data_IF_605043531515
#
_entry.id   IF_605043531515
#
_cell.length_a   1.000
_cell.length_b   1.000
_cell.length_c   1.000
_cell.angle_alpha   90.00
_cell.angle_beta   90.00
_cell.angle_gamma   90.00
#
_symmetry.space_group_name_H-M   'P 1'
#
loop_
_entity.id
_entity.type
_entity.pdbx_description
1 polymer ?
#
# COMPACT_ATOMS: atom_id res chain seq x y z
N UNK A 1 3.83 -1.33 7.39
CA UNK A 1 3.98 -0.14 6.13
C UNK A 1 5.52 -0.05 5.74
N UNK A 2 6.55 -0.08 6.64
CA UNK A 2 8.31 -0.16 6.34
C UNK A 2 8.65 -0.48 4.78
N UNK A 3 7.93 -1.99 4.34
CA UNK A 3 8.09 -2.70 3.93
C UNK A 3 7.86 -2.42 1.59
N UNK A 4 6.86 -1.13 1.90
CA UNK A 4 6.76 -0.72 0.64
C UNK A 4 7.16 0.40 0.48
N UNK A 5 7.82 1.46 1.65
CA UNK A 5 8.59 2.72 1.24
C UNK A 5 10.31 1.80 1.00
N UNK A 6 10.39 0.85 1.32
CA UNK A 6 11.31 0.08 1.00
C UNK A 6 11.84 -0.40 -0.37
N UNK A 7 10.72 -0.83 -0.76
CA UNK A 7 10.56 -1.41 -2.20
C UNK A 7 10.38 0.11 -3.31
N UNK A 8 10.05 0.85 -2.83
CA UNK A 8 10.09 2.31 -3.62
C UNK A 8 11.66 3.00 -3.40
N UNK A 9 12.30 2.72 -2.16
CA UNK A 9 13.65 3.78 -2.00
C UNK A 9 14.69 2.36 -2.87
N UNK A 10 14.52 1.55 -3.23
CA UNK A 10 15.08 0.44 -4.36
C UNK A 10 15.12 0.81 -5.56
N UNK A 11 13.51 1.14 -5.54
CA UNK A 11 13.27 1.47 -6.83
C UNK A 11 13.39 2.98 -7.28
N UNK A 12 14.18 3.64 -6.41
CA UNK A 12 14.42 4.95 -6.51
C UNK A 12 16.20 5.40 -6.36
N UNK A 13 16.71 4.23 -6.21
CA UNK A 13 17.92 4.51 -5.75
C UNK A 13 18.58 5.00 -6.98
N UNK A 14 20.32 5.17 -7.10
CA UNK A 14 20.86 5.17 -8.33
C UNK A 14 22.07 4.19 -8.77
N UNK A 15 22.02 2.98 -8.50
CA UNK A 15 22.70 1.93 -8.95
C UNK A 15 22.77 1.77 -10.35
N UNK A 16 23.88 1.64 -10.96
CA UNK A 16 23.89 1.47 -12.59
C UNK A 16 23.02 0.20 -13.35
N UNK A 17 22.63 -0.75 -12.53
CA UNK A 17 21.87 -2.00 -12.99
C UNK A 17 20.14 -1.81 -12.64
N UNK A 18 19.62 -1.53 -13.62
CA UNK A 18 18.47 -1.58 -13.34
C UNK A 18 17.56 -2.72 -13.41
N UNK A 19 18.22 -3.63 -14.37
CA UNK A 19 17.88 -4.82 -13.59
C UNK A 19 18.07 -5.52 -12.64
N UNK A 20 18.91 -5.65 -11.80
CA UNK A 20 19.45 -5.99 -10.70
C UNK A 20 18.20 -5.78 -9.43
N UNK A 21 18.14 -4.26 -9.28
CA UNK A 21 17.01 -3.10 -8.51
C UNK A 21 15.63 -3.73 -8.81
N UNK A 22 15.23 -3.65 -9.63
CA UNK A 22 13.97 -4.35 -10.09
C UNK A 22 13.68 -5.81 -9.75
N UNK A 23 14.52 -6.57 -9.72
CA UNK A 23 14.78 -7.82 -9.35
C UNK A 23 14.71 -7.81 -7.88
N UNK A 24 15.09 -7.12 -6.77
CA UNK A 24 15.00 -7.08 -5.55
C UNK A 24 14.09 -6.22 -5.13
N UNK A 25 13.90 -5.05 -5.79
CA UNK A 25 12.44 -4.52 -5.38
C UNK A 25 11.04 -5.35 -5.41
N UNK A 26 11.12 -6.84 -6.67
CA UNK A 26 10.14 -7.57 -6.62
C UNK A 26 9.99 -8.57 -5.39
N UNK A 27 11.17 -9.07 -5.27
CA UNK A 27 11.72 -9.85 -4.19
C UNK A 27 11.14 -9.26 -2.93
N UNK A 28 11.43 -7.84 -2.08
CA UNK A 28 10.93 -7.24 -1.41
C UNK A 28 9.59 -7.36 -1.39
N UNK A 29 8.90 -6.59 -1.92
CA UNK A 29 7.56 -6.91 -2.52
C UNK A 29 6.97 -7.62 -1.97
N UNK A 30 7.18 -9.18 -2.96
CA UNK A 30 6.80 -10.63 -2.50
C UNK A 30 6.75 -10.98 -1.09
N UNK A 31 8.04 -11.24 -0.37
CA UNK A 31 8.09 -11.41 0.78
C UNK A 31 7.54 -10.49 2.04
N UNK A 32 7.61 -9.36 2.04
CA UNK A 32 7.73 -8.45 3.08
C UNK A 32 5.80 -8.13 2.95
N UNK A 33 5.50 -6.87 1.28
CA UNK A 33 4.94 -6.39 1.36
C UNK A 33 3.67 -6.38 1.34
N UNK A 34 3.63 -7.88 0.58
CA UNK A 34 2.33 -8.86 -0.26
C UNK A 34 1.88 -9.25 1.46
N UNK A 35 2.26 -10.30 2.25
CA UNK A 35 1.78 -10.90 3.15
C UNK A 35 1.64 -9.92 4.49
N UNK A 36 2.45 -8.66 4.73
CA UNK A 36 1.99 -7.69 5.64
C UNK A 36 0.91 -7.37 5.49
N UNK A 37 0.32 -6.72 3.73
CA UNK A 37 -0.56 -6.44 3.74
C UNK A 37 -2.15 -7.04 3.72
N UNK A 38 -1.94 -8.28 3.11
CA UNK A 38 -3.19 -9.62 3.11
C UNK A 38 -2.83 -9.56 4.85
N UNK A 39 -2.30 -9.73 5.56
CA UNK A 39 -2.39 -9.76 7.12
C UNK A 39 -3.50 -8.51 7.86
N UNK A 40 -2.85 -7.90 7.64
CA UNK A 40 -3.59 -6.22 7.73
C UNK A 40 -5.08 -6.08 7.39
N UNK A 41 -5.31 -6.58 5.81
CA UNK A 41 -6.44 -6.56 5.24
C UNK A 41 -7.24 -7.14 5.62
N UNK A 42 -7.23 -8.39 6.20
CA UNK A 42 -7.70 -9.79 6.89
C UNK A 42 -8.16 -9.25 8.20
N UNK A 43 -7.37 -8.61 8.78
CA UNK A 43 -7.97 -8.13 10.25
C UNK A 43 -8.69 -7.20 9.82
N UNK A 44 -8.34 -6.31 8.88
CA UNK A 44 -9.27 -5.05 8.89
C UNK A 44 -10.60 -5.24 8.39
N UNK A 45 -10.95 -6.51 8.05
CA UNK A 45 -12.25 -7.00 7.06
C UNK A 45 -12.69 -8.05 8.16
N UNK A 46 -11.68 -8.99 9.43
CA UNK A 46 -12.80 -9.80 10.09
C UNK A 46 -13.18 -8.52 11.44
N UNK A 47 -12.37 -6.78 11.63
CA UNK A 47 -13.38 -6.01 12.43
C UNK A 47 -14.11 -5.70 11.59
N UNK A 48 -14.60 -5.39 10.62
CA UNK A 48 -16.01 -5.31 10.45
C UNK A 48 -16.55 -5.95 10.01
N UNK A 49 -16.23 -7.40 9.90
CA UNK A 49 -17.39 -8.41 9.85
C UNK A 49 -18.29 -9.11 10.94
N UNK A 50 -17.34 -8.24 12.32
CA UNK A 50 -17.65 -8.87 13.71
C UNK A 50 -19.16 -7.82 13.64
N UNK A 51 -19.39 -6.95 13.53
CA UNK A 51 -20.73 -6.10 13.68
C UNK A 51 -20.71 -4.62 12.41
N UNK A 52 -21.10 -5.74 11.52
CA UNK A 52 -21.77 -5.22 10.10
C UNK A 52 -22.66 -3.95 9.75
N UNK A 53 -23.28 -4.10 10.59
CA UNK A 53 -24.46 -3.41 10.70
C UNK A 53 -24.77 -2.05 11.36
N UNK A 54 -23.74 -2.00 12.64
CA UNK A 54 -23.27 -1.24 13.23
C UNK A 54 -22.18 -0.15 12.65
N UNK A 55 -21.14 -0.59 11.99
CA UNK A 55 -20.48 0.11 11.03
C UNK A 55 -20.86 0.84 9.92
N UNK A 56 -21.56 -0.07 8.89
CA UNK A 56 -22.18 0.76 7.59
C UNK A 56 -23.57 1.01 8.25
N UNK A 57 -24.54 1.08 9.09
CA UNK A 57 -25.86 1.83 9.04
C UNK A 57 -25.78 2.58 10.54
N UNK A 58 -25.24 2.79 11.23
CA UNK A 58 -24.67 3.86 12.10
C UNK A 58 -23.81 4.98 12.17
N UNK A 59 -23.12 4.70 11.52
CA UNK A 59 -21.67 5.83 11.00
C UNK A 59 -21.59 5.85 9.86
N UNK A 60 -21.75 7.79 9.76
CA UNK A 60 -21.67 8.41 8.16
C UNK A 60 -20.37 8.32 7.72
N UNK A 61 -19.33 8.53 9.06
CA UNK A 61 -17.81 8.38 8.39
C UNK A 61 -17.38 6.98 7.64
N UNK A 62 -17.85 6.12 7.55
CA UNK A 62 -17.22 5.05 6.69
C UNK A 62 -17.14 4.67 5.52
N UNK A 63 -18.03 5.79 4.55
CA UNK A 63 -17.88 5.79 3.27
C UNK A 63 -16.69 6.35 3.19
N UNK A 64 -15.67 7.18 3.91
CA UNK A 64 -14.75 8.01 3.32
C UNK A 64 -13.26 6.99 4.11
N UNK A 65 -13.65 6.24 5.54
CA UNK A 65 -12.89 4.93 5.61
C UNK A 65 -12.60 4.44 4.51
N UNK A 66 -13.67 3.68 4.22
CA UNK A 66 -13.36 2.90 2.81
C UNK A 66 -12.97 3.16 1.70
N UNK A 67 -13.53 3.97 1.47
CA UNK A 67 -12.38 5.05 0.20
C UNK A 67 -10.99 5.11 0.19
N UNK A 68 -10.75 5.48 1.57
CA UNK A 68 -9.43 5.50 1.73
C UNK A 68 -8.24 3.95 1.90
N UNK A 69 -9.33 3.32 2.52
CA UNK A 69 -8.88 1.78 2.41
C UNK A 69 -8.44 1.47 0.55
N UNK A 70 -9.43 1.77 -0.07
CA UNK A 70 -9.45 1.36 -1.46
C UNK A 70 -8.28 2.14 -2.17
N UNK A 71 -8.36 2.85 -2.13
CA UNK A 71 -6.96 4.14 -2.63
C UNK A 71 -5.80 3.25 -1.81
N UNK A 72 -5.33 3.01 -0.49
CA UNK A 72 -4.11 2.11 -0.09
C UNK A 72 -3.91 0.59 -0.85
N UNK A 73 -4.98 0.10 -1.24
CA UNK A 73 -5.13 -0.55 -1.82
C UNK A 73 -4.47 -0.70 -3.45
N UNK A 74 -5.40 0.69 -4.34
CA UNK A 74 -4.58 0.44 -5.59
C UNK A 74 -3.62 0.47 -5.38
N UNK A 75 -3.07 1.67 -4.54
CA UNK A 75 -1.23 2.34 -4.91
C UNK A 75 -0.92 1.14 -4.24
N UNK A 76 -1.13 0.27 -3.37
CA UNK A 76 -0.19 -1.15 -3.12
C UNK A 76 -0.36 -2.04 -4.35
N UNK A 77 -0.95 -2.45 -4.98
CA UNK A 77 -0.92 -3.11 -6.37
C UNK A 77 -0.10 -2.20 -7.63
N UNK A 78 -0.13 -0.94 -7.43
CA UNK A 78 0.73 -0.09 -8.68
C UNK A 78 2.25 -0.26 -8.45
N UNK A 79 2.51 -0.19 -7.23
CA UNK A 79 4.05 -0.53 -6.53
C UNK A 79 4.84 -1.98 -7.23
N UNK A 80 3.71 -2.52 -6.66
CA UNK A 80 3.96 -4.25 -6.96
C UNK A 80 3.98 -4.40 -8.56
N UNK A 81 3.11 -3.57 -9.08
CA UNK A 81 2.64 -3.93 -10.62
C UNK A 81 3.99 -2.96 -11.55
N UNK A 82 4.58 -1.92 -10.63
CA UNK A 82 6.11 -1.43 -10.97
C UNK A 82 7.12 -2.19 -10.70
N UNK A 83 7.26 -2.88 -9.90
CA UNK A 83 8.26 -3.63 -9.15
C UNK A 83 8.31 -5.23 -9.88
N UNK A 84 7.31 -5.44 -10.43
CA UNK A 84 7.19 -6.70 -11.54
C UNK A 84 7.80 -6.34 -12.52
N UNK A 85 6.95 -5.20 -13.51
CA UNK A 85 7.49 -4.72 -14.53
C UNK A 85 8.97 -4.14 -14.89
N UNK A 86 9.49 -3.42 -14.04
CA UNK A 86 11.07 -3.28 -13.64
C UNK A 86 11.79 -4.73 -13.46
N UNK A 87 11.53 -5.54 -12.93
CA UNK A 87 11.98 -7.19 -13.17
C UNK A 87 12.04 -7.81 -14.29
N UNK A 88 11.14 -7.22 -14.99
CA UNK A 88 11.29 -8.27 -16.17
C UNK A 88 11.24 -7.13 -17.13
N UNK A 89 12.50 -6.63 -16.96
CA UNK A 89 13.47 -4.97 -18.10
C UNK A 89 12.35 -4.83 -19.18
N UNK A 90 10.84 -4.53 -18.65
CA UNK A 90 9.73 -3.84 -19.49
C UNK A 90 9.57 -2.28 -19.06
N UNK A 91 10.42 -1.70 -18.03
CA UNK A 91 9.96 -0.77 -17.52
C UNK A 91 11.25 0.25 -16.98
N UNK A 92 11.66 1.51 -16.94
CA UNK A 92 12.19 2.16 -16.05
C UNK A 92 12.03 2.05 -14.30
N UNK A 93 13.51 1.90 -14.21
CA UNK A 93 13.63 2.34 -13.04
C UNK A 93 13.51 4.01 -12.57
N UNK A 94 12.37 4.39 -11.51
CA UNK A 94 12.50 5.96 -11.62
C UNK A 94 11.89 6.44 -10.62
N UNK A 95 11.03 7.30 -10.40
CA UNK A 95 11.16 8.38 -9.13
C UNK A 95 9.53 7.92 -8.69
N UNK A 96 9.40 6.68 -7.43
CA UNK A 96 8.40 6.52 -6.90
C UNK A 96 7.80 7.12 -5.84
N UNK A 97 8.32 8.51 -5.90
CA UNK A 97 7.38 9.38 -5.03
C UNK A 97 6.07 9.75 -5.25
N UNK A 98 5.75 9.87 -6.29
CA UNK A 98 3.84 10.35 -6.94
C UNK A 98 3.58 9.43 -5.92
N UNK A 99 3.40 7.67 -6.23
CA UNK A 99 3.36 6.83 -5.62
C UNK A 99 3.30 6.86 -3.97
N UNK A 100 4.54 7.00 -3.74
CA UNK A 100 4.69 7.06 -2.23
C UNK A 100 4.03 8.07 -1.19
N UNK A 101 4.01 8.88 -1.94
CA UNK A 101 2.94 10.13 -1.13
C UNK A 101 1.85 9.83 -1.48
N UNK A 102 1.23 9.55 -2.53
CA UNK A 102 -0.49 8.86 -2.33
C UNK A 102 -0.29 7.56 -1.40
N UNK A 103 0.65 6.88 -1.37
CA UNK A 103 0.27 5.62 0.05
C UNK A 103 0.02 6.54 1.33
N UNK A 104 1.51 7.47 1.11
CA UNK A 104 2.01 8.11 2.75
C UNK A 104 0.36 8.84 3.08
N UNK A 105 0.27 9.99 2.14
CA UNK A 105 -0.73 10.40 2.80
C UNK A 105 -2.37 9.82 3.01
N UNK A 106 -2.75 8.76 2.19
CA UNK A 106 -3.43 7.50 2.66
C UNK A 106 -3.40 6.59 3.68
N UNK A 107 -2.27 6.28 4.55
CA UNK A 107 -2.25 5.82 5.16
C UNK A 107 -2.54 7.04 6.54
N UNK A 108 -1.65 7.74 6.24
CA UNK A 108 -1.69 9.30 7.17
C UNK A 108 -3.13 9.31 7.79
N UNK A 109 -4.14 9.81 6.46
CA UNK A 109 -5.43 9.65 6.24
C UNK A 109 -6.07 8.87 6.77
N UNK A 110 -5.82 7.67 7.11
CA UNK A 110 -6.54 6.64 7.72
C UNK A 110 -6.98 6.65 9.13
N UNK A 111 -5.35 6.70 9.40
CA UNK A 111 -4.41 7.09 10.76
C UNK A 111 -5.31 7.86 11.42
N UNK A 112 -5.42 9.14 10.84
CA UNK A 112 -6.07 10.15 11.29
C UNK A 112 -7.31 10.34 11.67
N UNK A 113 -8.12 10.01 10.67
CA UNK A 113 -9.53 9.61 11.23
C UNK A 113 -9.84 8.08 11.93
N UNK A 114 -9.27 7.47 12.20
CA UNK A 114 -8.95 6.05 12.92
C UNK A 114 -9.08 7.17 14.02
N UNK A 115 -8.18 7.88 14.64
CA UNK A 115 -7.79 8.19 16.07
C UNK A 115 -8.69 9.45 16.44
N UNK A 116 -8.93 10.87 15.37
CA UNK A 116 -9.49 11.68 15.98
C UNK A 116 -10.94 11.56 15.51
N UNK A 117 -11.30 10.71 15.43
CA UNK A 117 -13.31 10.05 15.65
C UNK A 117 -13.04 8.72 15.59
N UNK A 118 -12.80 8.10 16.60
CA UNK A 118 -12.60 6.64 16.28
C UNK A 118 -14.46 6.23 17.33
N UNK A 119 -15.24 5.68 16.39
CA UNK A 119 -16.32 5.26 16.06
C UNK A 119 -17.46 6.68 16.19
#
# INVERSE_FOLDING_TARGET
>A
MGALLAVLVVLAGNAEDQGARGRLAWRVYRTLALPGFVGSFVFGMVRLGVDWRYFLVTTHFMHVKLLLVVVAIAVHHLVGARARRVAKGAGKAGSGVVSGLAFGLACLGAVVLAVLKPF
#
